data_IF_809063954299
#
_entry.id   IF_809063954299
#
_cell.length_a   1.000
_cell.length_b   1.000
_cell.length_c   1.000
_cell.angle_alpha   90.00
_cell.angle_beta   90.00
_cell.angle_gamma   90.00
#
_symmetry.space_group_name_H-M   'P 1'
#
loop_
_entity.id
_entity.type
_entity.pdbx_description
1 polymer ?
#
# COMPACT_ATOMS: atom_id res chain seq x y z
N UNK A 1 -18.68 -48.48 -23.32
CA UNK A 1 -17.36 -47.94 -24.12
C UNK A 1 -17.89 -46.69 -25.02
N UNK A 2 -18.85 -46.14 -24.96
CA UNK A 2 -19.54 -44.91 -25.74
C UNK A 2 -19.48 -44.05 -25.08
N UNK A 3 -20.02 -44.30 -23.65
CA UNK A 3 -20.65 -42.99 -22.85
C UNK A 3 -19.12 -42.51 -22.06
N UNK A 4 -18.19 -43.53 -21.55
CA UNK A 4 -16.69 -43.25 -21.30
C UNK A 4 -15.50 -42.31 -22.59
N UNK A 5 -16.16 -42.28 -23.47
CA UNK A 5 -15.21 -41.80 -24.44
C UNK A 5 -15.96 -40.50 -24.70
N UNK A 6 -17.64 -40.11 -24.74
CA UNK A 6 -17.84 -38.97 -24.65
C UNK A 6 -17.03 -38.47 -23.21
N UNK A 7 -17.51 -39.01 -22.40
CA UNK A 7 -17.19 -37.95 -21.13
C UNK A 7 -15.56 -37.58 -21.24
N UNK A 8 -14.55 -38.35 -21.56
CA UNK A 8 -13.16 -38.26 -21.81
C UNK A 8 -12.77 -36.75 -22.76
N UNK A 9 -13.94 -37.07 -23.80
CA UNK A 9 -13.86 -35.58 -24.81
C UNK A 9 -14.28 -34.06 -23.97
N UNK A 10 -15.65 -34.63 -23.45
CA UNK A 10 -16.11 -33.38 -22.50
C UNK A 10 -15.12 -32.73 -21.09
N UNK A 11 -14.16 -33.78 -20.69
CA UNK A 11 -13.15 -33.68 -19.84
C UNK A 11 -11.94 -32.76 -20.28
N UNK A 12 -11.69 -33.27 -21.42
CA UNK A 12 -10.32 -32.61 -22.31
C UNK A 12 -10.73 -31.24 -22.83
N UNK A 13 -12.31 -31.08 -23.12
CA UNK A 13 -12.60 -29.68 -23.24
C UNK A 13 -12.85 -28.68 -22.53
N UNK A 14 -13.30 -29.00 -21.27
CA UNK A 14 -12.85 -28.25 -20.65
C UNK A 14 -11.97 -28.26 -19.65
N UNK A 15 -10.68 -28.94 -19.91
CA UNK A 15 -9.48 -28.33 -19.18
C UNK A 15 -8.75 -27.52 -20.27
N UNK A 16 -9.10 -27.37 -21.70
CA UNK A 16 -8.75 -26.78 -22.82
C UNK A 16 -9.18 -25.56 -22.34
N UNK A 17 -10.51 -25.20 -22.06
CA UNK A 17 -11.16 -24.31 -21.76
C UNK A 17 -10.41 -23.27 -20.64
N UNK A 18 -10.41 -23.93 -19.53
CA UNK A 18 -9.47 -23.53 -18.57
C UNK A 18 -8.20 -23.27 -18.77
N UNK A 19 -7.47 -23.99 -19.50
CA UNK A 19 -6.47 -23.60 -19.96
C UNK A 19 -6.17 -22.04 -21.05
N UNK A 20 -6.92 -21.74 -21.37
CA UNK A 20 -7.22 -20.78 -22.64
C UNK A 20 -7.65 -19.49 -21.50
N UNK A 21 -8.50 -20.10 -20.60
CA UNK A 21 -9.26 -18.92 -19.70
C UNK A 21 -7.77 -18.43 -18.86
N UNK A 22 -7.05 -19.20 -18.22
CA UNK A 22 -6.03 -19.14 -17.24
C UNK A 22 -4.42 -18.00 -18.42
N UNK A 23 -4.69 -18.68 -19.44
CA UNK A 23 -4.01 -17.76 -20.65
C UNK A 23 -4.66 -16.23 -20.50
N UNK A 24 -5.67 -16.41 -21.15
CA UNK A 24 -5.86 -14.83 -21.09
C UNK A 24 -6.09 -13.98 -19.91
N UNK A 25 -6.36 -14.45 -18.49
CA UNK A 25 -5.67 -13.28 -17.44
C UNK A 25 -4.41 -13.69 -17.01
N UNK A 26 -3.47 -14.07 -17.27
CA UNK A 26 -2.15 -14.38 -17.38
C UNK A 26 -1.88 -12.79 -18.54
N UNK A 27 -2.34 -13.02 -19.50
CA UNK A 27 -2.30 -11.40 -20.94
C UNK A 27 -2.66 -10.80 -20.09
N UNK A 28 -3.89 -10.48 -19.81
CA UNK A 28 -4.70 -9.38 -19.02
C UNK A 28 -3.74 -9.00 -18.12
N UNK A 29 -3.15 -9.55 -16.93
CA UNK A 29 -2.70 -9.28 -15.90
C UNK A 29 -1.02 -8.55 -16.56
N UNK A 30 -0.62 -8.88 -16.64
CA UNK A 30 0.84 -8.21 -18.00
C UNK A 30 0.42 -6.97 -18.25
N UNK A 31 -0.60 -7.12 -18.94
CA UNK A 31 -1.00 -5.43 -19.72
C UNK A 31 -1.54 -4.63 -18.98
N UNK A 32 -2.05 -4.71 -17.98
CA UNK A 32 -2.29 -4.31 -16.08
C UNK A 32 -0.42 -3.97 -15.82
N UNK A 33 -0.07 -4.69 -15.96
CA UNK A 33 1.36 -4.46 -15.33
C UNK A 33 1.92 -3.23 -16.12
N UNK A 34 1.86 -3.62 -17.46
CA UNK A 34 2.73 -2.72 -18.29
C UNK A 34 2.18 -1.36 -18.51
N UNK A 35 0.86 -1.59 -18.23
CA UNK A 35 0.38 0.02 -18.12
C UNK A 35 0.55 0.96 -16.68
N UNK A 36 0.84 0.27 -15.67
CA UNK A 36 1.44 0.42 -14.35
C UNK A 36 2.60 1.28 -14.35
N UNK A 37 3.56 0.15 -15.18
CA UNK A 37 4.81 0.82 -15.28
C UNK A 37 5.02 2.05 -16.41
N UNK A 38 3.98 2.22 -17.41
CA UNK A 38 3.73 3.65 -18.03
C UNK A 38 3.29 4.49 -17.52
N UNK A 39 2.49 4.73 -16.30
CA UNK A 39 1.97 5.69 -15.49
C UNK A 39 3.17 6.47 -14.62
N UNK A 40 4.37 5.13 -14.42
CA UNK A 40 5.64 5.44 -13.37
C UNK A 40 6.32 6.45 -14.20
N UNK A 41 6.72 5.90 -15.32
CA UNK A 41 7.45 6.54 -16.19
C UNK A 41 6.99 8.18 -16.42
N UNK A 42 5.86 7.76 -16.86
CA UNK A 42 5.32 9.40 -16.99
C UNK A 42 5.07 10.14 -16.31
N UNK A 43 5.18 9.92 -14.49
CA UNK A 43 5.19 10.43 -13.88
C UNK A 43 6.81 11.03 -13.35
N UNK A 44 7.40 10.26 -13.77
CA UNK A 44 8.86 10.44 -13.50
C UNK A 44 10.00 11.56 -14.41
N UNK A 45 9.31 11.73 -15.81
CA UNK A 45 9.32 12.37 -16.74
C UNK A 45 8.72 13.55 -16.17
N UNK A 46 7.34 13.82 -16.02
CA UNK A 46 6.66 15.10 -14.95
C UNK A 46 7.43 15.52 -13.97
N UNK A 47 7.76 14.95 -13.15
CA UNK A 47 8.95 15.45 -11.95
C UNK A 47 10.49 15.65 -12.15
N UNK A 48 11.02 14.97 -13.36
CA UNK A 48 12.39 15.81 -13.88
C UNK A 48 11.66 16.88 -14.58
N UNK A 49 11.00 17.35 -15.57
CA UNK A 49 10.13 18.77 -16.12
C UNK A 49 10.58 19.73 -15.05
N UNK A 50 9.54 19.57 -13.72
CA UNK A 50 9.06 20.11 -12.58
C UNK A 50 11.04 20.61 -11.77
N UNK A 51 11.55 19.64 -11.65
CA UNK A 51 12.66 20.21 -11.40
C UNK A 51 13.61 20.81 -12.15
N UNK A 52 13.72 20.71 -13.30
CA UNK A 52 14.77 21.22 -14.45
C UNK A 52 13.73 22.76 -14.54
N UNK A 53 12.32 23.53 -14.55
CA UNK A 53 11.96 24.83 -14.63
C UNK A 53 12.08 25.22 -13.16
N UNK A 54 12.29 24.38 -12.04
CA UNK A 54 12.94 25.35 -10.41
C UNK A 54 14.53 25.38 -10.50
N UNK A 55 14.93 24.63 -10.98
CA UNK A 55 16.45 24.86 -11.54
C UNK A 55 16.75 26.14 -12.46
N UNK A 56 15.88 26.22 -13.41
CA UNK A 56 15.95 27.34 -14.65
C UNK A 56 15.44 28.64 -13.51
N UNK A 57 14.72 29.02 -12.76
CA UNK A 57 14.00 30.04 -11.60
C UNK A 57 15.02 30.52 -10.95
N UNK A 58 15.66 29.39 -10.24
CA UNK A 58 16.43 29.48 -9.51
C UNK A 58 18.02 30.51 -10.55
N UNK A 59 18.36 29.83 -11.38
CA UNK A 59 19.70 30.48 -12.15
C UNK A 59 18.74 32.12 -12.65
N UNK A 60 18.09 31.83 -13.24
CA UNK A 60 17.23 33.36 -13.70
C UNK A 60 17.20 34.51 -11.90
N UNK A 61 16.87 34.00 -11.05
CA UNK A 61 16.83 35.03 -9.30
C UNK A 61 18.22 35.39 -9.58
N UNK A 62 19.21 34.37 -9.57
CA UNK A 62 20.85 34.44 -9.91
C UNK A 62 21.31 35.98 -10.43
N UNK A 63 20.85 35.71 -12.04
CA UNK A 63 21.08 36.33 -12.70
C UNK A 63 20.96 37.80 -12.71
N UNK A 64 18.94 37.77 -11.99
CA UNK A 64 18.71 39.08 -11.88
C UNK A 64 19.44 39.96 -10.49
N UNK A 65 19.60 39.40 -9.26
CA UNK A 65 20.22 39.72 -8.32
C UNK A 65 21.69 39.98 -8.79
N UNK A 66 22.45 39.08 -9.61
CA UNK A 66 23.98 39.95 -10.34
C UNK A 66 23.83 41.15 -10.88
N UNK A 67 22.77 41.12 -12.04
CA UNK A 67 22.53 42.75 -12.40
C UNK A 67 21.69 43.95 -11.42
N UNK A 68 21.05 43.38 -10.72
CA UNK A 68 20.87 44.68 -9.83
C UNK A 68 22.23 44.83 -8.71
N UNK A 69 23.19 44.10 -8.44
CA UNK A 69 24.60 44.66 -7.72
C UNK A 69 24.81 45.28 -8.76
N UNK A 70 25.18 44.66 -9.84
CA UNK A 70 26.06 46.04 -10.55
C UNK A 70 25.47 46.97 -11.26
N UNK A 71 24.53 47.01 -11.34
CA UNK A 71 23.84 48.21 -11.12
C UNK A 71 23.63 49.03 -10.06
N UNK A 72 24.23 48.83 -8.77
CA UNK A 72 24.23 49.31 -7.64
C UNK A 72 25.20 49.96 -7.58
N UNK A 73 26.44 48.80 -8.25
CA UNK A 73 27.93 49.40 -8.63
C UNK A 73 28.25 50.43 -9.54
N UNK A 74 27.49 50.43 -10.28
CA UNK A 74 27.43 51.55 -11.53
C UNK A 74 26.93 52.91 -11.33
N UNK A 75 25.68 52.60 -10.54
CA UNK A 75 24.61 54.00 -10.04
C UNK A 75 25.23 54.15 -8.45
N UNK A 76 26.19 54.49 -7.85
CA UNK A 76 26.28 54.53 -6.48
C UNK A 76 25.65 56.16 -6.04
N UNK A 77 25.98 56.97 -6.76
CA UNK A 77 24.81 58.11 -6.02
C UNK A 77 23.32 57.75 -6.31
N UNK A 78 22.55 56.77 -6.93
CA UNK A 78 21.03 56.70 -7.03
C UNK A 78 20.98 55.39 -5.85
N UNK A 79 22.08 54.88 -6.20
CA UNK A 79 21.99 53.38 -4.54
C UNK A 79 21.93 54.00 -3.44
N UNK A 80 22.96 54.85 -3.27
CA UNK A 80 23.57 55.60 -1.75
C UNK A 80 22.17 56.51 -2.18
N UNK A 81 21.65 57.21 -3.01
CA UNK A 81 20.50 57.86 -2.97
C UNK A 81 19.04 57.73 -2.68
N UNK A 82 18.81 56.06 -2.25
CA UNK A 82 18.14 55.60 -2.13
C UNK A 82 18.10 55.42 -0.51
N UNK A 83 19.41 55.34 -0.23
CA UNK A 83 19.54 55.29 1.15
C UNK A 83 19.81 56.92 1.84
N UNK A 84 20.31 57.63 1.70
CA UNK A 84 20.83 59.10 2.02
C UNK A 84 19.72 59.81 1.43
N UNK A 85 18.85 60.13 0.89
CA UNK A 85 17.78 60.59 0.89
C UNK A 85 16.67 60.59 2.72
N UNK A 86 16.97 59.88 2.79
CA UNK A 86 17.08 59.61 4.33
C UNK A 86 17.86 61.26 4.97
N UNK A 87 19.06 61.21 5.11
CA UNK A 87 19.80 61.54 5.95
C UNK A 87 20.72 62.95 5.15
N UNK A 88 20.24 64.07 5.01
CA UNK A 88 21.48 65.10 4.50
C UNK A 88 21.62 65.94 3.18
N UNK A 89 20.27 66.49 3.03
CA UNK A 89 20.96 67.82 1.80
C UNK A 89 20.70 69.05 2.89
N UNK A 90 21.61 70.03 2.86
CA UNK A 90 22.53 70.38 1.63
C UNK A 90 23.72 71.20 2.55
N UNK A 91 24.95 71.54 1.84
CA UNK A 91 25.74 72.62 2.22
C UNK A 91 26.56 72.47 0.98
N UNK A 92 26.64 73.49 0.38
CA UNK A 92 28.01 74.35 0.07
C UNK A 92 27.33 75.87 -0.71
N UNK A 93 27.12 76.93 0.04
CA UNK A 93 26.80 78.22 -0.70
C UNK A 93 27.39 79.26 0.26
N UNK A 94 28.85 79.14 0.74
CA UNK A 94 29.20 80.31 1.77
C UNK A 94 29.83 81.45 1.31
N UNK A 95 29.16 82.21 1.94
CA UNK A 95 30.23 83.29 3.00
C UNK A 95 29.28 84.69 3.33
N UNK A 96 27.81 84.52 3.07
CA UNK A 96 27.02 86.35 3.46
C UNK A 96 25.98 85.80 4.78
N UNK A 97 25.93 84.10 4.80
CA UNK A 97 24.90 83.51 5.83
C UNK A 97 25.65 83.17 6.66
N UNK A 98 26.80 83.37 7.97
CA UNK A 98 26.96 82.61 8.81
C UNK A 98 26.33 83.19 9.80
N UNK A 99 26.14 84.80 9.61
CA UNK A 99 25.18 85.76 10.77
C UNK A 99 23.91 85.28 11.49
N UNK A 100 23.41 85.29 10.45
CA UNK A 100 21.55 84.97 10.14
C UNK A 100 21.89 83.56 10.65
N UNK A 101 22.21 82.82 10.80
CA UNK A 101 22.49 81.05 10.89
C UNK A 101 22.42 80.55 11.95
N UNK A 102 24.18 81.20 12.89
CA UNK A 102 23.81 81.59 14.44
C UNK A 102 23.00 81.89 15.34
N UNK A 103 22.56 82.70 14.80
CA UNK A 103 20.86 83.71 15.35
C UNK A 103 19.38 83.26 15.51
N UNK A 104 19.99 82.63 14.47
CA UNK A 104 18.24 81.70 14.47
C UNK A 104 17.39 81.13 13.76
N UNK A 105 18.82 79.77 13.95
CA UNK A 105 18.97 78.60 14.20
C UNK A 105 18.40 77.83 12.84
N UNK A 106 17.68 78.65 11.77
CA UNK A 106 17.25 77.64 10.46
C UNK A 106 15.93 78.74 9.40
N UNK A 107 16.50 79.18 8.18
CA UNK A 107 15.42 79.93 7.26
C UNK A 107 14.80 79.44 6.96
N UNK A 108 13.84 80.20 7.13
CA UNK A 108 12.20 80.33 7.40
C UNK A 108 11.99 79.28 5.50
N UNK A 109 12.70 79.67 4.48
CA UNK A 109 12.83 79.32 2.67
C UNK A 109 13.21 77.61 2.62
N UNK A 110 14.57 77.21 3.92
CA UNK A 110 14.38 76.11 4.33
C UNK A 110 13.57 74.99 4.79
N UNK A 111 13.13 75.37 5.88
CA UNK A 111 12.15 75.12 6.71
C UNK A 111 10.77 74.69 5.78
N UNK A 112 10.12 75.45 4.57
CA UNK A 112 9.17 75.37 3.49
C UNK A 112 9.74 74.21 2.88
N UNK A 113 11.18 74.35 2.20
CA UNK A 113 11.68 73.67 1.14
C UNK A 113 11.61 71.86 2.02
N UNK A 114 12.23 72.14 3.38
CA UNK A 114 12.24 70.71 4.24
C UNK A 114 10.78 69.62 4.18
N UNK A 115 9.94 70.77 4.73
CA UNK A 115 8.36 70.07 5.13
C UNK A 115 7.68 69.72 3.39
N UNK A 116 8.24 70.34 2.45
CA UNK A 116 7.71 69.91 0.49
C UNK A 116 8.24 68.68 0.76
N UNK A 117 9.45 68.82 0.43
CA UNK A 117 10.44 67.57 0.36
C UNK A 117 10.10 66.38 1.77
N UNK A 118 9.72 66.42 2.70
CA UNK A 118 8.76 65.68 3.60
C UNK A 118 8.23 65.13 3.18
N UNK A 119 7.00 65.97 2.90
CA UNK A 119 5.67 65.66 2.43
C UNK A 119 6.10 65.28 1.22
N UNK A 120 6.38 65.55 -0.03
CA UNK A 120 6.69 64.71 -1.12
C UNK A 120 7.59 62.84 -1.07
N UNK A 121 8.69 62.97 -0.03
CA UNK A 121 9.01 61.50 0.21
C UNK A 121 8.09 60.87 0.91
N UNK A 122 7.55 61.00 1.88
CA UNK A 122 5.99 60.39 2.39
C UNK A 122 4.96 60.30 1.20
N UNK A 123 4.69 60.95 0.24
CA UNK A 123 3.67 60.52 -0.58
C UNK A 123 4.74 59.64 -1.75
N UNK A 124 5.59 59.40 -1.81
CA UNK A 124 6.35 58.27 -2.81
C UNK A 124 6.74 57.38 -1.92
N UNK A 125 6.95 56.80 -0.63
CA UNK A 125 7.02 55.94 0.55
C UNK A 125 5.58 55.50 0.36
N UNK A 126 4.35 55.76 0.73
CA UNK A 126 3.00 55.74 0.71
C UNK A 126 2.36 55.11 -0.78
N UNK A 127 2.73 55.60 -1.99
CA UNK A 127 2.88 54.65 -3.26
C UNK A 127 3.34 53.78 -3.08
N UNK A 128 5.03 53.63 -2.84
CA UNK A 128 5.46 52.40 -3.09
C UNK A 128 5.03 51.03 -2.10
N UNK A 129 4.69 51.66 -0.41
CA UNK A 129 4.18 50.54 0.22
C UNK A 129 2.26 49.93 -0.56
N UNK A 130 1.89 50.80 -0.96
CA UNK A 130 0.57 50.73 -1.88
C UNK A 130 0.57 49.63 -3.02
N UNK A 131 1.81 49.68 -3.82
CA UNK A 131 2.20 49.04 -4.95
C UNK A 131 3.10 47.85 -4.16
N UNK A 132 3.87 47.78 -3.33
CA UNK A 132 4.16 46.03 -2.45
C UNK A 132 3.12 45.52 -1.89
N UNK A 133 2.22 46.10 -1.46
CA UNK A 133 0.82 45.79 -0.97
C UNK A 133 -0.12 44.83 -1.91
N UNK A 134 -0.31 45.34 -3.46
CA UNK A 134 -0.80 45.25 -4.26
C UNK A 134 -0.10 44.11 -4.70
N UNK A 135 0.97 43.80 -5.12
CA UNK A 135 2.16 42.21 -5.32
C UNK A 135 1.53 41.22 -4.32
N UNK A 136 1.70 41.77 -3.20
CA UNK A 136 1.71 40.82 -1.58
C UNK A 136 0.18 40.07 -2.39
N UNK A 137 -1.16 41.03 -2.79
CA UNK A 137 -2.19 40.42 -2.95
C UNK A 137 -2.44 39.44 -4.27
N UNK A 138 -1.69 40.05 -5.13
CA UNK A 138 -1.69 38.99 -6.52
C UNK A 138 -0.82 37.80 -6.45
N UNK A 139 0.55 38.14 -5.47
CA UNK A 139 0.46 36.79 -4.96
C UNK A 139 0.00 35.54 -4.14
N UNK A 140 -0.77 36.38 -3.24
CA UNK A 140 -1.41 35.86 -2.50
C UNK A 140 -2.62 34.72 -3.12
N UNK A 141 -3.29 35.71 -4.35
CA UNK A 141 -4.71 35.13 -5.03
C UNK A 141 -4.22 34.32 -5.81
N UNK A 142 -2.82 34.23 -6.36
CA UNK A 142 -2.31 33.22 -7.58
C UNK A 142 -2.09 31.99 -6.57
N UNK A 143 -1.38 32.02 -5.20
CA UNK A 143 -1.52 30.69 -4.51
C UNK A 143 -2.69 29.97 -3.99
N UNK A 144 -3.82 30.58 -3.77
CA UNK A 144 -5.05 30.66 -3.54
C UNK A 144 -5.34 29.69 -4.55
N UNK A 145 -5.34 30.12 -6.02
CA UNK A 145 -6.09 29.80 -6.97
C UNK A 145 -5.11 28.08 -7.69
N UNK A 146 -4.13 28.65 -7.14
CA UNK A 146 -2.95 27.09 -7.39
C UNK A 146 -3.61 26.39 -6.42
N UNK A 147 -3.41 26.28 -5.13
CA UNK A 147 -4.10 25.49 -4.29
C UNK A 147 -5.50 24.84 -4.40
N UNK A 148 -6.36 25.52 -4.46
CA UNK A 148 -7.63 25.55 -5.09
C UNK A 148 -7.60 24.46 -6.49
N UNK A 149 -6.88 24.62 -7.46
CA UNK A 149 -6.39 23.74 -8.61
C UNK A 149 -6.13 22.18 -8.11
N UNK A 150 -5.26 22.03 -7.12
CA UNK A 150 -4.71 21.07 -6.54
C UNK A 150 -5.67 19.72 -6.07
N UNK A 151 -6.58 21.00 -4.93
CA UNK A 151 -7.59 20.51 -4.28
C UNK A 151 -8.71 19.51 -4.96
N UNK A 152 -9.27 20.30 -6.05
CA UNK A 152 -10.01 19.71 -6.97
C UNK A 152 -8.84 18.62 -8.02
N UNK A 153 -8.12 18.74 -8.41
CA UNK A 153 -7.28 17.42 -9.01
C UNK A 153 -7.20 16.22 -7.83
N UNK A 154 -7.16 16.26 -6.57
CA UNK A 154 -7.07 15.19 -5.40
C UNK A 154 -8.06 14.70 -5.38
N UNK A 155 -9.26 15.46 -5.27
CA UNK A 155 -10.73 15.57 -5.48
C UNK A 155 -11.18 14.38 -6.75
N UNK A 156 -11.33 14.87 -7.73
CA UNK A 156 -11.25 13.72 -8.95
C UNK A 156 -10.73 12.71 -9.01
N UNK A 157 -9.12 12.48 -9.03
CA UNK A 157 -8.50 11.18 -8.64
C UNK A 157 -9.27 10.27 -7.49
N UNK A 158 -9.54 10.99 -6.67
CA UNK A 158 -10.54 10.27 -5.22
C UNK A 158 -11.68 9.81 -5.62
N UNK A 159 -12.28 10.57 -6.30
CA UNK A 159 -13.54 10.39 -7.01
C UNK A 159 -13.30 8.91 -8.11
N UNK A 160 -12.37 9.45 -8.93
CA UNK A 160 -12.01 7.84 -10.07
C UNK A 160 -11.79 6.68 -9.44
N UNK A 161 -10.87 6.71 -8.35
CA UNK A 161 -10.68 5.52 -7.46
C UNK A 161 -11.54 5.05 -6.74
N UNK A 162 -12.36 5.86 -5.96
CA UNK A 162 -14.24 4.94 -5.43
C UNK A 162 -14.69 4.35 -7.24
N UNK A 163 -15.05 5.06 -8.00
CA UNK A 163 -15.38 4.45 -9.12
C UNK A 163 -14.47 3.39 -9.70
N UNK A 164 -13.53 3.10 -9.87
CA UNK A 164 -12.78 1.98 -10.15
C UNK A 164 -13.22 0.71 -8.92
N UNK A 165 -13.26 0.98 -7.84
CA UNK A 165 -13.09 0.18 -6.51
C UNK A 165 -14.86 -0.55 -6.36
N UNK A 166 -15.88 0.88 -6.74
CA UNK A 166 -17.19 0.36 -6.80
C UNK A 166 -17.62 -0.26 -8.01
N UNK A 167 -16.60 -0.22 -9.44
CA UNK A 167 -16.88 -1.39 -10.74
C UNK A 167 -16.00 -2.58 -10.26
N UNK A 168 -15.02 -3.07 -9.68
CA UNK A 168 -14.08 -4.03 -9.56
C UNK A 168 -15.55 -4.77 -8.35
N UNK A 169 -15.63 -4.61 -7.13
CA UNK A 169 -16.58 -4.98 -6.24
C UNK A 169 -17.83 -5.66 -6.71
N UNK A 170 -18.50 -4.57 -8.17
CA UNK A 170 -19.44 -5.18 -9.23
C UNK A 170 -19.29 -6.26 -9.85
N UNK A 171 -17.89 -6.35 -10.28
CA UNK A 171 -17.46 -7.38 -11.12
C UNK A 171 -17.46 -8.99 -10.36
N UNK A 172 -16.76 -8.62 -9.12
CA UNK A 172 -16.62 -9.39 -8.67
C UNK A 172 -17.95 -10.09 -7.50
N UNK A 173 -19.16 -9.38 -7.74
CA UNK A 173 -20.02 -9.94 -6.84
C UNK A 173 -20.77 -10.36 -8.03
N UNK A 174 -20.58 -10.32 -9.64
CA UNK A 174 -21.00 -11.05 -10.71
C UNK A 174 -20.48 -12.61 -10.64
N UNK A 175 -19.30 -12.10 -10.67
CA UNK A 175 -18.57 -13.27 -11.05
C UNK A 175 -18.89 -14.48 -9.60
N UNK A 176 -19.22 -14.14 -8.30
CA UNK A 176 -19.47 -14.71 -7.68
C UNK A 176 -20.77 -15.39 -7.82
N UNK A 177 -21.85 -14.66 -8.31
CA UNK A 177 -23.33 -15.25 -8.42
C UNK A 177 -23.08 -16.42 -10.01
N UNK A 178 -22.35 -16.01 -10.69
CA UNK A 178 -21.48 -17.10 -12.30
C UNK A 178 -21.41 -18.14 -11.36
N UNK A 179 -20.42 -18.08 -10.48
CA UNK A 179 -20.24 -19.22 -9.91
C UNK A 179 -21.19 -20.03 -9.26
N UNK A 180 -21.71 -19.24 -8.58
CA UNK A 180 -22.65 -19.95 -7.53
C UNK A 180 -23.93 -21.02 -8.35
N UNK A 181 -24.58 -20.34 -9.61
CA UNK A 181 -25.15 -20.62 -10.25
C UNK A 181 -24.46 -21.91 -11.16
N UNK A 182 -23.18 -22.26 -11.33
CA UNK A 182 -22.72 -23.27 -11.64
C UNK A 182 -22.51 -24.18 -10.76
N UNK A 183 -22.17 -23.92 -9.37
CA UNK A 183 -22.42 -24.86 -8.23
C UNK A 183 -23.86 -25.23 -8.34
N UNK A 184 -25.14 -24.78 -8.57
CA UNK A 184 -26.62 -24.81 -8.39
C UNK A 184 -26.78 -26.15 -10.02
N UNK A 185 -26.00 -26.01 -10.75
CA UNK A 185 -26.33 -26.72 -11.83
C UNK A 185 -26.03 -27.94 -11.62
N UNK A 186 -24.54 -28.30 -11.55
CA UNK A 186 -23.55 -29.37 -10.96
C UNK A 186 -24.50 -30.16 -10.19
N UNK A 187 -24.85 -29.33 -9.02
CA UNK A 187 -25.92 -30.24 -8.15
C UNK A 187 -26.94 -31.03 -8.51
N UNK A 188 -27.56 -30.16 -9.05
CA UNK A 188 -28.66 -30.65 -9.95
C UNK A 188 -28.59 -31.73 -11.21
N UNK A 189 -27.52 -31.50 -11.90
CA UNK A 189 -26.71 -32.68 -12.29
C UNK A 189 -26.17 -33.75 -12.19
N UNK A 190 -25.66 -33.68 -10.94
CA UNK A 190 -25.43 -34.78 -9.82
C UNK A 190 -26.72 -35.75 -9.17
N UNK A 191 -27.84 -34.90 -8.75
CA UNK A 191 -29.18 -35.36 -8.16
C UNK A 191 -29.47 -35.59 -9.72
N UNK A 192 -29.99 -35.55 -10.65
CA UNK A 192 -30.17 -36.17 -11.51
C UNK A 192 -29.53 -37.65 -12.19
N UNK A 193 -28.23 -37.54 -12.14
CA UNK A 193 -27.89 -38.88 -12.52
C UNK A 193 -28.31 -39.79 -11.51
N UNK A 194 -28.09 -38.99 -9.94
CA UNK A 194 -28.45 -40.53 -8.59
C UNK A 194 -29.89 -40.97 -9.13
N UNK A 195 -30.82 -40.17 -9.64
CA UNK A 195 -31.88 -40.08 -9.56
C UNK A 195 -31.95 -41.54 -11.01
N UNK A 196 -31.30 -41.31 -11.70
CA UNK A 196 -31.27 -42.15 -13.09
C UNK A 196 -30.34 -43.53 -12.86
N UNK A 197 -29.53 -43.33 -11.78
CA UNK A 197 -28.69 -44.82 -10.65
C UNK A 197 -29.55 -44.90 -9.86
N UNK A 198 -31.10 -45.25 -9.97
CA UNK A 198 -31.63 -45.21 -8.82
C UNK A 198 -30.82 -47.15 -8.61
N UNK A 199 -30.83 -47.25 -7.26
CA UNK A 199 -29.78 -48.52 -6.99
C UNK A 199 -30.60 -49.65 -7.64
N UNK A 200 -30.32 -50.40 -8.38
CA UNK A 200 -30.64 -51.62 -8.94
C UNK A 200 -30.38 -52.07 -7.43
N UNK A 201 -31.15 -52.95 -6.56
CA UNK A 201 -31.05 -53.85 -5.31
C UNK A 201 -29.77 -54.52 -6.23
N UNK A 202 -28.48 -54.32 -5.89
CA UNK A 202 -27.25 -54.93 -5.43
C UNK A 202 -27.49 -54.98 -3.84
N UNK A 203 -27.98 -56.02 -3.04
CA UNK A 203 -27.43 -57.55 -2.74
C UNK A 203 -26.22 -56.75 -2.28
N UNK A 204 -26.61 -57.10 -0.65
CA UNK A 204 -26.14 -57.29 0.28
C UNK A 204 -24.43 -57.70 0.28
N UNK A 205 -24.51 -58.79 -0.94
CA UNK A 205 -23.73 -59.67 -1.21
C UNK A 205 -22.38 -59.45 -2.13
N UNK A 206 -22.13 -58.09 -2.14
CA UNK A 206 -20.89 -57.45 -2.94
C UNK A 206 -19.99 -56.71 -1.45
N UNK A 207 -20.63 -56.59 -0.63
CA UNK A 207 -19.75 -55.77 0.51
C UNK A 207 -19.73 -57.07 1.37
N UNK A 208 -20.77 -57.80 1.66
CA UNK A 208 -19.99 -59.36 2.34
C UNK A 208 -18.88 -60.32 1.56
N UNK A 209 -19.20 -60.15 0.00
CA UNK A 209 -18.15 -60.95 -0.44
C UNK A 209 -16.89 -60.08 0.02
N UNK A 210 -16.26 -59.16 0.11
CA UNK A 210 -14.95 -58.08 -0.31
C UNK A 210 -14.87 -58.52 1.14
N UNK A 211 -15.77 -58.44 2.64
CA UNK A 211 -15.33 -58.71 3.54
C UNK A 211 -14.94 -60.57 4.23
N UNK A 212 -15.67 -61.14 3.14
CA UNK A 212 -15.58 -62.58 3.39
C UNK A 212 -14.12 -63.01 2.74
N UNK A 213 -14.07 -62.00 0.98
CA UNK A 213 -12.86 -62.32 0.64
C UNK A 213 -11.54 -62.42 1.04
N UNK A 214 -11.85 -60.88 2.24
CA UNK A 214 -10.27 -61.10 3.14
C UNK A 214 -10.60 -61.94 4.46
N UNK A 215 -11.49 -62.07 5.12
CA UNK A 215 -11.53 -63.06 6.06
C UNK A 215 -11.08 -64.52 5.30
N UNK A 216 -11.51 -64.77 4.06
CA UNK A 216 -11.01 -66.23 3.31
C UNK A 216 -9.89 -66.15 2.60
N UNK A 217 -9.06 -65.27 2.71
CA UNK A 217 -7.87 -64.98 1.99
C UNK A 217 -6.74 -65.23 3.91
N UNK A 218 -7.35 -64.46 5.21
CA UNK A 218 -7.06 -64.84 6.01
C UNK A 218 -7.16 -66.06 6.81
N UNK A 219 -8.28 -66.67 6.57
CA UNK A 219 -8.75 -67.92 6.86
C UNK A 219 -7.19 -68.89 5.76
N UNK A 220 -7.05 -69.49 5.09
CA UNK A 220 -7.06 -69.87 3.57
C UNK A 220 -5.03 -69.82 4.20
N UNK A 221 -4.48 -69.14 4.61
CA UNK A 221 -3.02 -68.63 4.76
C UNK A 221 -2.68 -69.43 6.45
N UNK A 222 -3.72 -70.03 7.18
CA UNK A 222 -3.41 -70.51 8.74
C UNK A 222 -3.88 -71.46 8.90
N UNK A 223 -3.41 -72.78 8.13
CA UNK A 223 -4.03 -74.06 8.45
C UNK A 223 -3.34 -74.70 10.14
N UNK A 224 -2.58 -73.53 10.93
CA UNK A 224 -1.92 -73.89 11.98
C UNK A 224 -3.71 -73.85 13.15
N UNK A 225 -3.87 -74.83 13.36
CA UNK A 225 -5.10 -74.81 14.50
C UNK A 225 -4.58 -74.10 16.28
N UNK A 226 -3.34 -73.92 16.01
CA UNK A 226 -2.32 -73.72 17.82
C UNK A 226 -2.01 -72.54 18.02
N UNK A 227 -2.07 -70.97 16.81
CA UNK A 227 -1.39 -70.24 16.95
C UNK A 227 -2.06 -68.66 15.58
N UNK A 228 -2.17 -69.04 14.80
CA UNK A 228 -2.46 -68.06 13.39
C UNK A 228 -3.63 -66.84 13.66
N UNK A 229 -4.90 -67.20 13.91
CA UNK A 229 -5.91 -65.94 14.29
C UNK A 229 -5.43 -64.85 14.41
N UNK A 230 -4.58 -65.37 15.99
CA UNK A 230 -4.19 -63.72 16.90
C UNK A 230 -3.33 -63.00 16.35
N UNK A 231 -2.64 -63.18 15.53
CA UNK A 231 -1.44 -62.38 15.08
C UNK A 231 -2.00 -61.62 13.95
N UNK A 232 -2.87 -62.04 12.78
CA UNK A 232 -3.27 -61.29 11.77
C UNK A 232 -4.32 -60.24 12.29
N UNK A 233 -4.89 -60.91 13.50
CA UNK A 233 -5.78 -59.66 13.94
C UNK A 233 -5.07 -58.88 14.53
N UNK A 234 -3.79 -58.87 15.51
CA UNK A 234 -3.32 -57.66 16.13
C UNK A 234 -2.57 -56.85 15.59
N UNK A 235 -2.04 -57.56 14.21
CA UNK A 235 -0.91 -57.22 13.11
C UNK A 235 -2.25 -55.78 12.16
N UNK A 236 -3.22 -56.68 11.70
CA UNK A 236 -4.41 -55.65 11.25
C UNK A 236 -4.89 -54.14 12.29
N UNK A 237 -4.66 -54.15 13.52
CA UNK A 237 -5.12 -53.64 14.74
C UNK A 237 -3.86 -52.40 14.71
N UNK A 238 -3.02 -52.97 14.75
CA UNK A 238 -1.60 -52.41 14.81
C UNK A 238 -1.20 -51.37 13.52
N UNK A 239 -1.50 -52.08 12.17
CA UNK A 239 -1.76 -51.00 10.61
C UNK A 239 -2.62 -50.12 11.06
N UNK A 240 -4.11 -50.23 11.53
CA UNK A 240 -4.94 -49.17 11.93
C UNK A 240 -4.78 -48.05 13.12
N UNK A 241 -4.02 -48.37 14.06
CA UNK A 241 -3.74 -47.46 14.81
C UNK A 241 -2.56 -46.65 14.08
N UNK A 242 -1.46 -47.38 13.38
CA UNK A 242 -0.80 -46.59 12.92
C UNK A 242 -1.04 -45.55 11.52
N UNK A 243 -1.92 -45.99 10.40
CA UNK A 243 -3.07 -44.84 10.16
C UNK A 243 -3.46 -43.99 10.39
N UNK A 244 -4.26 -44.37 11.80
CA UNK A 244 -4.75 -43.74 12.54
C UNK A 244 -4.00 -42.00 13.17
N UNK A 245 -2.99 -42.54 13.49
CA UNK A 245 -1.53 -41.59 14.07
C UNK A 245 -1.12 -40.97 12.87
N UNK A 246 -1.29 -41.42 11.47
CA UNK A 246 -0.62 -40.81 10.48
C UNK A 246 -2.12 -39.85 9.62
N UNK A 247 -2.84 -39.89 9.61
CA UNK A 247 -3.84 -39.38 9.57
C UNK A 247 -3.87 -38.07 9.88
N UNK A 248 -3.59 -38.43 12.01
CA UNK A 248 -4.45 -37.63 12.65
C UNK A 248 -3.00 -36.38 12.54
N UNK A 249 -1.60 -36.55 12.86
CA UNK A 249 -0.44 -35.94 12.44
C UNK A 249 -0.54 -35.20 10.67
N UNK A 250 -1.00 -35.86 9.67
CA UNK A 250 -0.97 -34.92 8.63
C UNK A 250 -2.54 -34.07 8.70
N UNK A 251 -3.52 -34.37 9.61
CA UNK A 251 -4.44 -33.39 9.42
C UNK A 251 -4.16 -32.00 10.55
N UNK A 252 -3.26 -32.55 11.60
CA UNK A 252 -2.39 -31.23 12.74
C UNK A 252 -1.81 -30.46 11.58
N UNK A 253 -1.10 -30.91 10.69
CA UNK A 253 -0.15 -30.19 9.72
C UNK A 253 -1.05 -29.10 8.88
N UNK A 254 -2.02 -29.65 8.44
CA UNK A 254 -2.67 -28.86 7.62
C UNK A 254 -3.35 -28.08 8.56
N UNK A 255 -4.02 -28.45 9.75
CA UNK A 255 -4.54 -27.23 10.87
C UNK A 255 -3.65 -26.33 11.17
N UNK A 256 -1.90 -26.61 11.22
CA UNK A 256 -0.89 -25.49 11.26
C UNK A 256 -0.70 -24.69 10.11
N UNK A 257 -1.13 -25.12 8.82
CA UNK A 257 -0.78 -24.80 7.65
C UNK A 257 -1.46 -23.39 7.18
N UNK A 258 -2.75 -23.67 7.54
CA UNK A 258 -4.07 -22.49 7.72
C UNK A 258 -3.12 -21.32 8.71
N UNK A 259 -2.31 -21.64 9.60
CA UNK A 259 -2.13 -20.32 11.10
C UNK A 259 -0.75 -20.18 10.29
N UNK A 260 0.04 -20.26 8.92
CA UNK A 260 1.37 -19.57 8.64
C UNK A 260 1.67 -18.57 8.85
N UNK A 261 0.48 -17.84 8.80
CA UNK A 261 0.81 -16.25 8.98
C UNK A 261 1.44 -15.94 10.54
N UNK A 262 0.81 -16.36 11.37
CA UNK A 262 0.54 -16.23 12.58
C UNK A 262 1.67 -16.95 13.17
N UNK A 263 2.30 -18.21 12.80
CA UNK A 263 3.42 -18.95 12.84
C UNK A 263 4.42 -18.34 12.82
N UNK A 264 4.74 -17.30 11.45
CA UNK A 264 5.73 -16.59 10.77
C UNK A 264 5.91 -15.55 11.78
N UNK A 265 5.01 -15.01 12.12
CA UNK A 265 4.94 -13.63 12.99
C UNK A 265 5.59 -13.83 14.71
N UNK A 266 5.33 -15.67 14.67
CA UNK A 266 5.87 -15.90 16.38
C UNK A 266 7.46 -16.25 15.81
N UNK A 267 7.75 -16.28 14.34
CA UNK A 267 9.24 -16.75 13.97
C UNK A 267 9.33 -18.35 14.67
N UNK A 268 7.94 -19.08 14.47
CA UNK A 268 7.78 -20.54 14.28
C UNK A 268 7.67 -21.34 13.03
N UNK A 269 8.70 -21.98 12.41
CA UNK A 269 8.04 -22.79 11.36
C UNK A 269 7.03 -23.37 11.06
N UNK A 270 6.27 -24.10 10.64
CA UNK A 270 5.26 -25.12 10.52
C UNK A 270 5.41 -26.45 10.96
N UNK A 271 6.52 -26.55 10.17
CA UNK A 271 7.32 -28.05 10.22
C UNK A 271 7.63 -28.07 11.98
N UNK A 272 7.79 -27.08 12.67
CA UNK A 272 7.83 -26.85 14.45
C UNK A 272 6.77 -27.35 14.82
N UNK A 273 5.96 -26.29 14.34
CA UNK A 273 5.07 -26.16 15.19
C UNK A 273 4.28 -27.87 15.63
N UNK A 274 4.29 -28.94 14.72
CA UNK A 274 3.67 -30.18 14.48
C UNK A 274 4.15 -30.51 16.04
N UNK A 275 5.05 -30.36 16.99
CA UNK A 275 5.36 -30.93 18.14
C UNK A 275 5.96 -29.89 19.22
N UNK A 276 4.64 -28.62 18.65
CA UNK A 276 4.88 -27.33 19.46
C UNK A 276 4.53 -27.67 21.28
N UNK A 277 4.84 -27.16 22.10
CA UNK A 277 4.28 -27.35 23.60
C UNK A 277 4.20 -25.84 24.01
N UNK A 278 3.15 -25.82 24.69
CA UNK A 278 2.53 -24.45 25.16
C UNK A 278 3.53 -23.58 25.91
N UNK A 279 5.09 -24.50 26.56
CA UNK A 279 6.32 -23.96 26.94
C UNK A 279 6.62 -23.56 25.93
N UNK A 280 7.58 -23.67 24.62
CA UNK A 280 7.68 -23.48 23.56
C UNK A 280 7.33 -22.73 22.93
N UNK A 281 5.96 -22.71 23.05
CA UNK A 281 4.91 -21.47 22.32
C UNK A 281 4.99 -20.28 23.10
N UNK A 282 5.36 -20.22 24.76
CA UNK A 282 5.25 -18.93 25.38
C UNK A 282 6.69 -18.37 25.12
N UNK A 283 7.71 -19.17 25.21
CA UNK A 283 8.98 -18.85 25.00
C UNK A 283 9.56 -17.86 23.82
N UNK A 284 9.07 -18.58 22.91
CA UNK A 284 8.67 -17.82 21.19
C UNK A 284 8.07 -16.64 21.36
N UNK A 285 7.29 -16.62 21.67
CA UNK A 285 6.27 -15.38 22.07
C UNK A 285 7.22 -14.18 23.15
N UNK A 286 7.67 -14.93 24.29
CA UNK A 286 8.76 -13.62 25.28
C UNK A 286 9.20 -12.92 24.24
N UNK A 287 10.15 -14.10 23.12
CA UNK A 287 11.36 -13.32 22.78
C UNK A 287 11.11 -12.82 21.96
N UNK A 288 9.89 -12.82 20.73
CA UNK A 288 9.49 -11.69 19.76
C UNK A 288 9.01 -10.73 20.40
N UNK A 289 8.43 -10.64 21.45
CA UNK A 289 7.53 -9.48 22.47
C UNK A 289 8.74 -8.57 22.80
N UNK A 290 9.90 -8.73 22.96
CA UNK A 290 11.36 -7.99 23.53
C UNK A 290 11.41 -7.49 22.58
N UNK A 291 11.68 -8.02 21.34
CA UNK A 291 12.06 -7.38 20.31
C UNK A 291 10.92 -6.11 19.75
N UNK A 292 9.75 -6.47 19.67
CA UNK A 292 8.95 -5.52 19.37
C UNK A 292 7.87 -4.45 20.08
N UNK A 293 8.70 -4.73 21.03
CA UNK A 293 8.17 -4.02 22.26
C UNK A 293 8.71 -2.48 21.87
N UNK A 294 7.56 -1.45 21.86
CA UNK A 294 7.34 -0.15 21.94
C UNK A 294 8.90 0.70 22.31
N UNK A 295 9.45 0.20 23.58
CA UNK A 295 9.93 0.94 24.50
C UNK A 295 11.71 0.67 23.76
N UNK A 296 11.58 -0.32 23.30
CA UNK A 296 12.83 -1.33 22.39
C UNK A 296 13.12 -0.64 20.78
N UNK A 297 11.89 -0.38 20.49
CA UNK A 297 11.75 0.49 18.62
C UNK A 297 11.85 1.73 19.09
N UNK A 298 12.86 2.10 18.46
CA UNK A 298 13.33 3.63 17.86
C UNK A 298 11.99 4.29 17.21
N UNK A 299 11.27 5.22 17.41
CA UNK A 299 10.00 5.58 16.34
C UNK A 299 9.92 5.88 15.03
N UNK A 300 11.36 6.00 14.47
CA UNK A 300 11.48 6.13 13.20
C UNK A 300 11.07 5.08 11.92
N UNK A 301 10.42 3.76 12.53
CA UNK A 301 10.31 2.30 11.93
C UNK A 301 9.07 1.87 11.64
N UNK A 302 7.71 2.47 11.33
CA UNK A 302 6.76 2.37 11.40
C UNK A 302 6.39 0.71 10.64
N UNK A 303 6.76 0.53 9.72
CA UNK A 303 6.95 -0.87 8.87
C UNK A 303 6.63 -2.33 9.48
N UNK A 304 6.63 -2.53 10.89
CA UNK A 304 6.68 -3.64 11.01
C UNK A 304 5.42 -4.45 12.33
N UNK A 305 5.06 -5.60 12.30
CA UNK A 305 4.09 -6.26 13.02
C UNK A 305 4.15 -5.28 14.35
N UNK A 306 2.87 -5.55 14.74
CA UNK A 306 2.52 -4.33 16.85
C UNK A 306 2.34 -5.54 17.22
N UNK A 307 2.52 -5.37 18.68
CA UNK A 307 2.94 -5.90 19.40
C UNK A 307 1.12 -6.65 19.97
N UNK A 308 -0.06 -6.11 19.26
CA UNK A 308 -1.14 -6.55 19.17
C UNK A 308 -1.73 -7.58 18.50
N UNK A 309 -0.95 -7.52 17.14
CA UNK A 309 -0.83 -8.33 15.96
C UNK A 309 -0.37 -10.01 17.24
N UNK A 310 0.87 -9.94 17.18
CA UNK A 310 1.64 -10.62 17.97
C UNK A 310 1.10 -11.62 19.31
N UNK A 311 0.15 -10.66 19.61
CA UNK A 311 -1.07 -11.31 20.96
C UNK A 311 -2.24 -11.91 20.42
N UNK A 312 -2.76 -11.60 19.61
CA UNK A 312 -3.79 -12.33 19.09
C UNK A 312 -3.44 -13.46 17.84
N UNK A 313 -1.74 -13.36 17.33
CA UNK A 313 -1.44 -14.79 16.84
C UNK A 313 -1.37 -16.10 17.95
N UNK A 314 -0.42 -15.35 19.46
CA UNK A 314 -0.47 -16.36 20.15
C UNK A 314 -1.46 -17.08 21.01
N UNK A 315 -2.62 -16.06 20.88
CA UNK A 315 -3.80 -16.76 21.46
C UNK A 315 -4.66 -17.77 20.42
N UNK A 316 -4.21 -17.48 19.01
CA UNK A 316 -4.76 -18.34 18.02
C UNK A 316 -4.17 -19.13 18.22
N UNK A 317 -2.83 -19.66 17.62
CA UNK A 317 -1.92 -21.05 18.04
C UNK A 317 -2.06 -21.25 19.80
N UNK A 318 -2.44 -21.11 20.22
CA UNK A 318 -2.24 -21.36 21.82
C UNK A 318 -3.88 -22.39 21.83
N UNK A 319 -5.10 -22.03 21.52
CA UNK A 319 -6.14 -22.91 21.26
C UNK A 319 -6.15 -23.82 20.57
N UNK A 320 -5.64 -23.86 19.09
CA UNK A 320 -4.69 -24.72 18.06
C UNK A 320 -4.44 -26.31 19.12
N UNK A 321 -3.31 -26.01 20.15
CA UNK A 321 -2.30 -26.92 20.98
C UNK A 321 -3.50 -27.72 21.62
#
# INVERSE_FOLDING_TARGET
>A
AGEEAAAKVQEALAAKARSQAAQLAAEQAVAEQAAAEAVVVEMERSAQAAAEEVTAAEAAIKVLAAERRQWEIENPVEAAGSMATAIVADGAGAAADGLLTMLFGEKKSVREAKMAAAAAAEAKAAEAKAAAAAERQAAEEAAAAEAAAAEKAAAEKAAAERAAAEAAKRAAEEAARQADAELRAKREAALAQLKTQRPRKLTESLVDGAVDAVFAAAAAGTSDPNGGASAVASWAAEQREKLRLEVAASEKMNRMRLFEADLNLLGIDVEEAVNLDEKTLRKAFRERSRVLHPDVRSEDVPTGPSVYELNAAFEVVRKLL
#
